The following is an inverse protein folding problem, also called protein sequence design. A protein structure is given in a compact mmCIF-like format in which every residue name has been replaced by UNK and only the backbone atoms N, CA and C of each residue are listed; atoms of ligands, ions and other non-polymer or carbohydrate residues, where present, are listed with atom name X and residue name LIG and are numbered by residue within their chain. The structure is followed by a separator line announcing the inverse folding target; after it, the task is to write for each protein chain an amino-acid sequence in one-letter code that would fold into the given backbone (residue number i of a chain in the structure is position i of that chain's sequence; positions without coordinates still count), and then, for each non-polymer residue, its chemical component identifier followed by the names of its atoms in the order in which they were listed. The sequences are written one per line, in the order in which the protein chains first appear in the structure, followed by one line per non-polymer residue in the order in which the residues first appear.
data_IF_169964387126
#
_entry.id   IF_169964387126
#
_cell.length_a   1.000
_cell.length_b   1.000
_cell.length_c   1.000
_cell.angle_alpha   90.00
_cell.angle_beta   90.00
_cell.angle_gamma   90.00
#
_symmetry.space_group_name_H-M   'P 1'
#
loop_
_entity.id
_entity.type
_entity.pdbx_description
1 polymer ?
#
# COMPACT_ATOMS: atom_id res chain seq x y z
N UNK A 1 43.19 -10.17 2.43
CA UNK A 1 42.39 -9.24 2.89
C UNK A 1 40.87 -9.81 2.85
N UNK A 2 40.30 -10.25 4.42
CA UNK A 2 38.67 -10.95 4.85
C UNK A 2 37.51 -9.94 4.43
N UNK A 3 37.09 -10.04 3.52
CA UNK A 3 35.76 -8.86 3.30
C UNK A 3 35.24 -9.34 4.42
N UNK A 4 34.13 -7.96 4.73
CA UNK A 4 33.33 -7.84 5.96
C UNK A 4 32.23 -7.78 5.07
N UNK A 5 31.20 -8.55 5.62
CA UNK A 5 30.11 -8.52 5.10
C UNK A 5 29.45 -7.93 6.15
N UNK A 6 28.58 -6.92 5.56
CA UNK A 6 28.53 -6.42 6.95
C UNK A 6 26.34 -6.45 6.71
N UNK A 7 25.64 -7.32 7.62
CA UNK A 7 24.35 -7.58 7.75
C UNK A 7 23.69 -6.63 8.28
N UNK A 8 23.05 -6.09 7.24
CA UNK A 8 21.97 -4.90 7.68
C UNK A 8 21.29 -5.77 8.31
N UNK A 9 20.93 -4.89 9.93
CA UNK A 9 20.26 -5.14 10.65
C UNK A 9 18.66 -4.73 10.50
N UNK A 10 17.78 -5.67 10.20
CA UNK A 10 16.52 -5.23 10.22
C UNK A 10 15.95 -4.69 11.92
N UNK A 11 16.15 -3.09 11.99
CA UNK A 11 15.35 -2.61 12.92
C UNK A 11 13.92 -3.02 13.32
N UNK A 12 13.31 -4.13 13.92
CA UNK A 12 11.74 -4.21 13.82
C UNK A 12 11.33 -3.02 14.46
N UNK A 13 10.53 -2.39 13.41
CA UNK A 13 9.80 -1.40 13.96
C UNK A 13 8.75 -1.55 14.92
N UNK A 14 8.35 -1.32 16.34
CA UNK A 14 7.83 -1.33 17.42
C UNK A 14 6.35 -0.89 17.08
N UNK A 15 5.27 -1.95 16.72
CA UNK A 15 4.15 -1.75 16.27
C UNK A 15 3.50 -1.41 17.71
N UNK A 16 2.56 -0.73 17.84
CA UNK A 16 1.37 -0.77 18.53
C UNK A 16 0.63 -1.85 19.29
N UNK A 17 1.20 -2.50 20.35
CA UNK A 17 0.46 -3.39 21.44
C UNK A 17 -1.03 -3.54 20.80
N UNK A 18 -1.86 -2.24 20.92
CA UNK A 18 -3.05 -2.32 21.01
C UNK A 18 -3.67 -2.40 19.17
N UNK A 19 -3.14 -2.90 18.12
CA UNK A 19 -3.50 -2.95 17.47
C UNK A 19 -4.69 -4.16 17.04
N UNK A 20 -5.79 -4.22 16.51
CA UNK A 20 -6.64 -5.21 16.35
C UNK A 20 -6.00 -6.13 15.09
N UNK A 21 -6.21 -7.21 15.78
CA UNK A 21 -5.49 -8.42 14.85
C UNK A 21 -6.58 -8.07 13.40
N UNK A 22 -6.18 -8.43 12.48
CA UNK A 22 -7.11 -8.52 11.40
C UNK A 22 -8.10 -9.96 11.15
N UNK A 23 -8.93 -9.66 11.12
CA UNK A 23 -9.99 -10.88 10.72
C UNK A 23 -10.72 -10.88 10.17
N UNK A 24 -10.48 -11.63 8.68
CA UNK A 24 -11.26 -12.39 7.35
C UNK A 24 -12.67 -12.23 7.64
N UNK A 25 -13.35 -11.94 6.73
CA UNK A 25 -14.76 -11.87 6.17
C UNK A 25 -15.14 -12.71 5.03
N UNK A 26 -16.19 -13.16 4.78
CA UNK A 26 -16.62 -13.52 3.27
C UNK A 26 -16.75 -12.68 2.24
N UNK A 27 -17.28 -12.93 1.54
CA UNK A 27 -17.60 -12.18 0.05
C UNK A 27 -16.10 -11.27 -0.40
N UNK A 28 -15.52 -11.04 -0.41
CA UNK A 28 -14.32 -10.26 -0.61
C UNK A 28 -13.63 -10.80 -1.74
N UNK A 29 -14.03 -10.58 -3.21
CA UNK A 29 -13.80 -10.37 -4.41
C UNK A 29 -13.29 -9.11 -5.36
N UNK A 30 -13.07 -9.30 -6.34
CA UNK A 30 -12.97 -8.26 -7.59
C UNK A 30 -11.33 -7.30 -7.65
N UNK A 31 -11.15 -6.24 -8.28
CA UNK A 31 -10.28 -5.32 -8.64
C UNK A 31 -10.02 -4.35 -7.67
N UNK A 32 -8.98 -4.06 -7.53
CA UNK A 32 -8.65 -2.57 -6.58
C UNK A 32 -7.81 -2.04 -7.11
N UNK A 33 -7.63 -1.08 -7.94
CA UNK A 33 -7.04 -0.08 -8.25
C UNK A 33 -6.40 0.83 -7.29
N UNK A 34 -5.15 0.90 -7.22
CA UNK A 34 -3.95 2.05 -6.21
C UNK A 34 -3.08 3.02 -7.05
N UNK A 35 -3.75 4.15 -7.24
CA UNK A 35 -2.86 5.07 -8.02
C UNK A 35 -2.44 6.40 -7.17
N UNK A 36 -1.30 6.62 -6.82
CA UNK A 36 -1.03 7.86 -6.03
C UNK A 36 0.92 7.68 -5.87
N UNK A 37 0.99 7.75 -4.10
CA UNK A 37 2.59 8.28 -3.81
C UNK A 37 3.48 7.05 -4.51
N UNK A 38 4.60 7.77 -4.84
CA UNK A 38 5.34 7.02 -4.95
C UNK A 38 6.05 6.19 -4.25
N UNK A 39 6.22 7.32 -2.69
CA UNK A 39 6.66 6.61 -1.35
C UNK A 39 5.98 5.71 -0.86
N UNK A 40 4.43 5.42 -0.94
CA UNK A 40 3.91 4.40 -0.48
C UNK A 40 3.87 3.42 -1.13
N UNK A 41 4.65 3.15 -2.24
CA UNK A 41 4.31 2.40 -3.66
C UNK A 41 4.66 1.26 -2.88
N UNK A 42 6.09 0.80 -1.95
CA UNK A 42 6.16 -0.36 -1.48
C UNK A 42 5.40 -1.13 0.03
N UNK A 43 4.74 0.49 0.53
CA UNK A 43 3.83 -0.33 1.57
C UNK A 43 2.33 -1.17 0.42
N UNK A 44 1.97 -0.15 -0.10
CA UNK A 44 1.02 -0.64 -0.76
C UNK A 44 1.29 -1.82 -1.42
N UNK A 45 2.10 -1.94 -2.24
CA UNK A 45 2.81 -3.65 -2.38
C UNK A 45 2.56 -4.97 -1.66
N UNK A 46 3.06 -4.09 -0.72
CA UNK A 46 3.16 -5.45 0.79
C UNK A 46 1.48 -5.58 1.35
N UNK A 47 0.87 -4.39 1.55
CA UNK A 47 -0.25 -4.85 1.88
C UNK A 47 -0.93 -5.97 0.66
N UNK A 48 -1.04 -5.02 -0.62
CA UNK A 48 -1.76 -6.12 -1.59
C UNK A 48 -1.81 -7.55 -1.56
N UNK A 49 -0.22 -8.00 -1.52
CA UNK A 49 0.64 -8.95 -1.46
C UNK A 49 0.10 -10.06 -0.27
N UNK A 50 0.26 -9.29 1.35
CA UNK A 50 -0.60 -9.95 2.22
C UNK A 50 -2.29 -10.00 2.35
N UNK A 51 -2.77 -9.29 1.69
CA UNK A 51 -4.41 -8.94 1.40
C UNK A 51 -4.87 -9.80 0.52
N UNK A 52 -3.88 -10.12 -1.08
CA UNK A 52 -3.99 -11.60 -1.72
C UNK A 52 -3.93 -12.76 -1.20
N UNK A 53 -3.07 -13.37 -0.15
CA UNK A 53 -3.30 -14.25 0.58
C UNK A 53 -4.24 -14.51 1.61
N UNK A 54 -5.47 -13.47 2.20
CA UNK A 54 -6.69 -13.40 2.88
C UNK A 54 -7.83 -13.84 1.89
N UNK A 55 -7.51 -13.01 0.62
CA UNK A 55 -8.64 -12.79 -0.34
C UNK A 55 -7.80 -13.53 -2.00
N UNK A 56 -7.68 -14.30 -2.20
CA UNK A 56 -6.98 -15.05 -3.56
C UNK A 56 -7.92 -14.53 -4.45
N UNK A 57 -9.47 -14.17 -4.58
CA UNK A 57 -10.28 -13.81 -5.53
C UNK A 57 -10.01 -11.89 -6.08
N UNK A 58 -9.39 -11.67 -5.19
CA UNK A 58 -9.21 -9.87 -5.31
C UNK A 58 -7.71 -10.06 -6.07
N UNK A 59 -7.98 -8.93 -6.86
CA UNK A 59 -6.74 -8.59 -7.66
C UNK A 59 -6.48 -7.19 -7.54
N UNK A 60 -4.96 -6.47 -6.68
CA UNK A 60 -4.91 -5.70 -6.79
C UNK A 60 -4.01 -4.61 -7.68
N UNK A 61 -3.90 -3.80 -8.64
CA UNK A 61 -2.87 -2.88 -9.02
C UNK A 61 -2.73 -1.92 -8.40
N UNK A 62 -1.15 -1.29 -8.25
CA UNK A 62 -0.43 -0.27 -7.45
C UNK A 62 0.00 0.28 -8.41
N UNK A 63 -0.13 1.21 -8.50
CA UNK A 63 0.69 3.07 -9.56
C UNK A 63 0.92 3.86 -8.81
N UNK A 64 2.63 3.73 -8.55
CA UNK A 64 3.46 5.15 -7.90
C UNK A 64 3.64 5.61 -9.11
N UNK A 65 2.45 7.15 -9.25
CA UNK A 65 3.05 7.86 -9.72
C UNK A 65 3.12 9.94 -9.86
N UNK A 66 3.18 9.64 -8.28
CA UNK A 66 3.63 10.74 -7.39
C UNK A 66 1.92 11.15 -6.48
N UNK A 67 2.07 11.42 -5.50
CA UNK A 67 0.75 11.94 -4.72
C UNK A 67 -0.42 12.92 -5.17
N UNK A 68 -0.01 13.97 -6.30
CA UNK A 68 -1.26 14.50 -7.16
C UNK A 68 -1.57 13.78 -8.08
N UNK A 69 -1.42 12.94 -8.15
CA UNK A 69 -2.25 11.63 -9.47
C UNK A 69 -3.60 10.84 -8.58
N UNK A 70 -3.76 10.75 -7.12
CA UNK A 70 -4.55 10.24 -6.66
C UNK A 70 -6.31 11.10 -6.79
N UNK A 71 -5.85 12.38 -6.30
CA UNK A 71 -7.00 13.11 -6.50
C UNK A 71 -7.86 12.77 -7.63
N UNK A 72 -7.21 13.20 -9.18
CA UNK A 72 -7.77 12.76 -10.46
C UNK A 72 -8.16 11.21 -10.66
N UNK A 73 -7.64 10.23 -9.83
CA UNK A 73 -7.60 9.03 -10.31
C UNK A 73 -9.09 8.56 -9.46
N UNK A 74 -9.01 9.02 -8.28
CA UNK A 74 -10.13 8.66 -7.36
C UNK A 74 -11.30 9.64 -7.85
N UNK A 75 -11.35 10.95 -8.69
CA UNK A 75 -12.59 11.78 -9.19
C UNK A 75 -13.16 10.94 -10.42
N UNK A 76 -12.29 10.35 -11.26
CA UNK A 76 -12.47 9.63 -12.28
C UNK A 76 -13.11 8.36 -12.13
N UNK A 77 -12.74 7.44 -11.00
CA UNK A 77 -12.96 6.23 -10.75
C UNK A 77 -11.80 5.27 -11.55
N UNK A 78 -11.10 5.59 -12.08
CA UNK A 78 -9.84 4.67 -12.28
C UNK A 78 -8.85 4.31 -11.29
N UNK A 79 -8.80 4.34 -9.86
CA UNK A 79 -8.37 4.23 -8.97
C UNK A 79 -10.04 3.98 -7.74
N UNK A 80 -9.65 2.86 -6.46
CA UNK A 80 -10.18 2.89 -5.38
C UNK A 80 -9.89 3.37 -4.31
N UNK A 81 -8.07 3.35 -4.24
CA UNK A 81 -7.15 3.82 -3.55
C UNK A 81 -6.17 4.66 -3.81
N UNK A 82 -6.18 5.99 -3.25
CA UNK A 82 -5.17 7.07 -3.47
C UNK A 82 -4.26 6.86 -2.59
N UNK A 83 -3.28 6.91 -2.15
CA UNK A 83 -2.09 6.63 -1.39
C UNK A 83 -1.25 8.09 -1.12
N UNK A 84 -1.45 9.00 -0.40
CA UNK A 84 -1.29 9.89 -0.47
C UNK A 84 -0.30 10.65 0.53
N UNK A 85 1.48 10.88 0.55
CA UNK A 85 2.35 10.91 1.33
C UNK A 85 2.40 12.42 2.33
N UNK A 86 1.39 13.35 1.47
CA UNK A 86 0.73 14.26 2.21
C UNK A 86 -0.84 14.52 2.07
N UNK A 87 -0.92 15.85 2.88
CA UNK A 87 -2.58 15.77 3.29
C UNK A 87 -3.09 16.75 0.98
N UNK A 88 -4.04 16.44 0.80
CA UNK A 88 -4.26 16.68 0.02
C UNK A 88 -4.92 18.57 -0.30
N UNK A 89 -4.43 19.07 -1.37
CA UNK A 89 -4.52 20.69 -1.19
C UNK A 89 -6.35 21.21 -1.84
N UNK A 90 -6.41 22.28 -1.25
CA UNK A 90 -7.60 22.58 -1.73
C UNK A 90 -7.77 23.35 -3.40
N UNK A 91 -7.00 22.76 -3.97
CA UNK A 91 -6.33 23.18 -5.78
C UNK A 91 -7.12 21.76 -6.29
N UNK A 92 -6.24 20.65 -5.79
CA UNK A 92 -6.49 19.62 -6.44
C UNK A 92 -8.51 19.11 -6.19
#
# INVERSE_FOLDING_TARGET
MKSSTAAAASTAVKVDENLPKYEKTSGVSGNLNSIGSDTMNNLMTLWAEEFKKFYPSVNVQVEGKGSSTAPPALIEGTAQLGPMSRPMKKEE
#
